data_IF_618340529522
#
_entry.id   IF_618340529522
#
_cell.length_a   1.000
_cell.length_b   1.000
_cell.length_c   1.000
_cell.angle_alpha   90.00
_cell.angle_beta   90.00
_cell.angle_gamma   90.00
#
_symmetry.space_group_name_H-M   'P 1'
#
loop_
_entity.id
_entity.type
_entity.pdbx_description
1 polymer ?
#
# COMPACT_ATOMS: atom_id res chain seq x y z
N UNK A 1 1.14 -5.80 -13.79
CA UNK A 1 1.23 -5.01 -13.07
C UNK A 1 2.55 -5.53 -12.12
N UNK A 2 4.13 -4.88 -11.94
CA UNK A 2 5.16 -5.07 -11.68
C UNK A 2 5.21 -5.13 -9.82
N UNK A 3 4.26 -4.62 -9.16
CA UNK A 3 4.15 -4.24 -7.52
C UNK A 3 3.51 -5.63 -7.38
N UNK A 4 2.34 -5.76 -7.96
CA UNK A 4 1.45 -6.89 -6.86
C UNK A 4 2.39 -8.06 -7.17
N UNK A 5 3.29 -8.49 -8.35
CA UNK A 5 4.34 -9.58 -7.83
C UNK A 5 5.32 -9.39 -7.33
N UNK A 6 5.76 -7.93 -7.08
CA UNK A 6 7.08 -8.49 -6.10
C UNK A 6 6.60 -8.47 -4.77
N UNK A 7 5.18 -7.46 -4.27
CA UNK A 7 4.58 -7.57 -2.86
C UNK A 7 4.19 -9.50 -2.57
N UNK A 8 3.77 -9.87 -3.81
CA UNK A 8 3.53 -11.90 -3.80
C UNK A 8 5.05 -12.04 -3.34
N UNK A 9 5.98 -12.25 -3.75
CA UNK A 9 7.40 -13.10 -3.60
C UNK A 9 8.10 -12.04 -2.09
N UNK A 10 7.69 -11.34 -2.03
CA UNK A 10 8.06 -10.53 -0.30
C UNK A 10 7.32 -11.50 0.53
N UNK A 11 6.21 -11.16 0.35
CA UNK A 11 5.03 -12.15 1.16
C UNK A 11 5.23 -14.03 0.98
N UNK A 12 6.01 -14.28 0.48
CA UNK A 12 6.26 -16.17 -0.23
C UNK A 12 7.34 -16.16 0.86
N UNK A 13 8.50 -14.95 0.95
CA UNK A 13 9.75 -14.94 1.63
C UNK A 13 9.42 -15.09 3.38
N UNK A 14 8.35 -14.46 3.65
CA UNK A 14 8.04 -14.45 4.91
C UNK A 14 6.41 -14.82 5.02
N UNK A 15 6.51 -15.94 4.77
CA UNK A 15 5.16 -16.81 5.02
C UNK A 15 4.70 -16.85 6.05
N UNK A 16 5.50 -16.77 7.29
CA UNK A 16 5.14 -16.45 8.85
C UNK A 16 4.74 -15.50 9.26
N UNK A 17 5.00 -14.32 8.92
CA UNK A 17 4.67 -13.01 9.08
C UNK A 17 3.32 -12.79 9.47
N UNK A 18 3.13 -12.50 10.96
CA UNK A 18 1.54 -12.53 11.15
C UNK A 18 1.25 -11.22 10.79
N UNK A 19 0.90 -10.87 9.51
CA UNK A 19 0.25 -9.39 8.65
C UNK A 19 -0.93 -9.90 8.15
N UNK A 20 -1.38 -8.78 8.21
CA UNK A 20 -2.95 -8.66 7.25
C UNK A 20 -2.88 -8.11 6.08
N UNK A 21 -2.79 -7.96 4.54
CA UNK A 21 -2.72 -7.83 3.47
C UNK A 21 -4.08 -7.03 3.26
N UNK A 22 -3.90 -5.67 2.38
CA UNK A 22 -5.62 -5.01 2.10
C UNK A 22 -4.62 -4.55 0.74
N UNK A 23 -5.37 -5.27 -0.67
CA UNK A 23 -5.29 -4.59 -1.65
C UNK A 23 -6.01 -3.99 -2.67
N UNK A 24 -6.27 -2.95 -2.83
CA UNK A 24 -6.71 -1.97 -3.50
C UNK A 24 -6.52 -1.79 -4.67
N UNK A 25 -7.74 -1.97 -5.64
CA UNK A 25 -7.08 -1.82 -6.94
C UNK A 25 -8.33 -0.52 -7.50
N UNK A 26 -7.62 0.65 -8.64
CA UNK A 26 -8.28 1.53 -8.53
C UNK A 26 -7.99 2.01 -9.51
N UNK A 27 -9.05 2.57 -10.75
CA UNK A 27 -9.06 2.85 -12.00
C UNK A 27 -7.84 3.99 -12.06
N UNK A 28 -7.18 3.72 -12.72
CA UNK A 28 -6.26 4.74 -12.99
C UNK A 28 -5.62 5.83 -14.32
N UNK A 29 -6.18 5.37 -15.36
CA UNK A 29 -6.25 5.70 -16.68
C UNK A 29 -8.14 5.75 -16.83
N UNK A 30 -7.92 7.08 -17.40
CA UNK A 30 -9.60 7.50 -17.56
C UNK A 30 -10.85 6.83 -18.24
N UNK A 31 -10.29 5.79 -19.20
CA UNK A 31 -11.31 4.85 -19.58
C UNK A 31 -11.03 3.24 -19.10
N UNK A 32 -10.11 3.00 -17.71
CA UNK A 32 -10.45 2.00 -17.02
C UNK A 32 -11.26 1.55 -16.16
N UNK A 33 -12.43 1.79 -16.45
CA UNK A 33 -14.12 1.32 -15.44
C UNK A 33 -14.23 0.31 -15.40
N UNK A 34 -13.38 -1.19 -15.51
CA UNK A 34 -13.27 -2.14 -15.46
C UNK A 34 -12.85 -2.58 -14.07
N UNK A 35 -13.12 -3.57 -13.38
CA UNK A 35 -12.22 -4.07 -12.69
C UNK A 35 -11.74 -5.22 -12.75
N UNK A 36 -10.26 -5.49 -12.18
CA UNK A 36 -8.91 -6.09 -12.08
C UNK A 36 -9.58 -7.39 -12.87
N UNK A 37 -8.68 -8.09 -13.92
CA UNK A 37 -9.09 -9.22 -14.27
C UNK A 37 -8.65 -10.35 -13.60
N UNK A 38 -8.99 -11.73 -13.87
CA UNK A 38 -8.56 -12.46 -12.81
C UNK A 38 -7.18 -13.35 -12.81
N UNK A 39 -6.29 -12.78 -13.94
CA UNK A 39 -5.19 -12.78 -14.40
C UNK A 39 -5.05 -11.64 -13.23
N UNK A 40 -4.96 -10.66 -12.96
CA UNK A 40 -4.54 -9.48 -12.45
C UNK A 40 -4.18 -9.52 -10.77
N UNK A 41 -5.86 -10.19 -10.76
CA UNK A 41 -6.22 -11.05 -8.65
C UNK A 41 -4.94 -12.05 -9.08
N UNK A 42 -4.96 -12.54 -9.38
CA UNK A 42 -3.78 -14.11 -9.55
C UNK A 42 -2.66 -13.73 -9.61
N UNK A 43 -2.24 -12.21 -9.49
CA UNK A 43 -0.73 -12.06 -8.78
C UNK A 43 -0.52 -11.85 -7.64
N UNK A 44 -1.46 -11.51 -7.04
CA UNK A 44 -1.54 -11.76 -5.59
C UNK A 44 -2.40 -12.87 -4.99
N UNK A 45 -2.15 -14.19 -4.52
CA UNK A 45 -2.59 -14.91 -4.14
C UNK A 45 -2.35 -15.68 -2.94
N UNK A 46 -1.41 -14.68 -2.32
CA UNK A 46 -1.40 -15.11 -0.97
C UNK A 46 -2.95 -14.82 0.14
N UNK A 47 -2.29 -16.23 0.81
CA UNK A 47 -4.10 -16.29 2.11
C UNK A 47 -4.54 -15.23 2.72
N UNK A 48 -3.12 -14.40 2.69
CA UNK A 48 -3.51 -13.15 3.80
C UNK A 48 -3.66 -11.92 3.24
N UNK A 49 -4.02 -12.01 2.32
CA UNK A 49 -4.12 -10.99 1.12
C UNK A 49 -5.63 -10.74 0.82
N UNK A 50 -6.71 -9.31 1.52
CA UNK A 50 -7.42 -9.44 0.66
C UNK A 50 -8.06 -8.06 0.01
N UNK A 51 -8.94 -8.37 -1.30
CA UNK A 51 -8.45 -7.84 -2.56
C UNK A 51 -10.05 -7.13 -2.42
N UNK A 52 -9.63 -5.66 -2.87
CA UNK A 52 -10.81 -4.83 -2.86
C UNK A 52 -11.16 -3.83 -4.02
N UNK A 53 -11.95 -3.90 -5.14
CA UNK A 53 -12.08 -2.75 -6.42
C UNK A 53 -12.50 -1.81 -5.92
N UNK A 54 -12.20 -0.54 -5.40
CA UNK A 54 -12.45 0.92 -5.64
C UNK A 54 -12.45 1.59 -6.55
N UNK A 55 -13.84 1.58 -7.21
CA UNK A 55 -14.39 1.95 -8.53
C UNK A 55 -14.29 3.92 -8.78
N UNK A 56 -14.22 4.06 -7.33
CA UNK A 56 -14.63 5.54 -6.88
C UNK A 56 -13.31 6.12 -6.70
N UNK A 57 -12.00 5.28 -6.45
CA UNK A 57 -11.17 6.19 -6.55
C UNK A 57 -11.38 6.33 -5.01
N UNK A 58 -12.32 5.87 -3.89
CA UNK A 58 -12.48 6.87 -2.70
C UNK A 58 -11.12 7.01 -1.39
N UNK A 59 -10.23 5.85 -1.57
CA UNK A 59 -9.46 5.53 -0.96
C UNK A 59 -7.72 6.24 -1.14
N UNK A 60 -7.74 6.70 -2.69
CA UNK A 60 -6.83 7.43 -3.10
C UNK A 60 -7.38 9.16 -2.72
N UNK A 61 -8.65 9.22 -3.04
CA UNK A 61 -8.90 10.98 -2.92
C UNK A 61 -8.77 11.00 -0.91
N UNK A 62 -8.70 10.16 -0.30
CA UNK A 62 -8.87 9.93 1.24
C UNK A 62 -7.74 10.38 1.39
N UNK A 63 -6.66 9.35 1.06
CA UNK A 63 -5.39 9.54 1.31
C UNK A 63 -4.71 10.70 0.63
N UNK A 64 -4.83 11.20 -0.72
CA UNK A 64 -4.19 12.65 -0.80
C UNK A 64 -4.96 13.54 0.12
N UNK A 65 -5.77 13.74 -0.14
CA UNK A 65 -6.69 15.07 1.01
C UNK A 65 -6.02 15.31 2.56
N UNK A 66 -5.70 13.46 3.41
CA UNK A 66 -4.60 13.84 4.29
C UNK A 66 -3.20 14.09 4.28
N UNK A 67 -2.64 13.70 2.82
CA UNK A 67 -1.68 14.36 2.56
C UNK A 67 -1.37 15.71 2.58
N UNK A 68 -2.20 16.19 1.81
CA UNK A 68 -2.39 17.53 1.57
C UNK A 68 -2.51 18.21 2.64
N UNK A 69 -3.66 17.83 4.13
CA UNK A 69 -3.69 18.59 5.51
C UNK A 69 -2.90 18.38 6.29
N UNK A 70 -1.54 17.55 5.83
CA UNK A 70 -0.55 17.22 6.85
C UNK A 70 0.82 17.60 5.80
N UNK A 71 1.07 18.40 5.07
CA UNK A 71 2.52 18.80 4.59
C UNK A 71 3.59 18.26 5.56
N UNK A 72 3.84 18.46 6.30
CA UNK A 72 4.57 18.62 7.57
C UNK A 72 5.37 17.40 7.52
N UNK A 73 4.47 16.26 7.57
CA UNK A 73 4.41 14.78 7.81
C UNK A 73 5.33 14.36 6.07
N UNK A 74 5.08 14.69 5.66
CA UNK A 74 5.87 14.75 3.88
C UNK A 74 7.57 15.01 3.89
N UNK A 75 7.74 14.62 3.13
CA UNK A 75 9.39 14.86 2.51
C UNK A 75 8.84 15.82 1.32
N UNK A 76 9.89 16.51 0.71
CA UNK A 76 9.62 17.97 0.25
C UNK A 76 9.66 16.95 -1.05
N UNK A 77 10.52 16.29 -1.39
CA UNK A 77 9.95 15.40 -2.79
C UNK A 77 8.58 14.47 -3.14
N UNK A 78 7.89 14.31 -1.81
CA UNK A 78 6.84 13.75 -1.86
C UNK A 78 5.58 14.41 -1.72
N UNK A 79 5.95 16.01 -1.13
CA UNK A 79 4.80 17.35 -1.17
C UNK A 79 4.62 17.55 -2.82
N UNK A 80 5.52 17.37 -3.41
CA UNK A 80 5.99 17.76 -4.72
C UNK A 80 4.83 17.09 -5.78
N UNK A 81 5.05 15.84 -5.73
CA UNK A 81 4.10 14.78 -6.33
C UNK A 81 3.01 14.62 -5.92
N UNK A 82 2.75 14.90 -4.57
CA UNK A 82 1.05 14.65 -4.37
C UNK A 82 0.55 16.12 -4.71
N UNK A 83 1.05 16.55 -4.59
CA UNK A 83 0.08 18.14 -5.22
C UNK A 83 -0.38 18.34 -6.71
N UNK A 84 0.52 17.35 -7.86
CA UNK A 84 0.25 17.05 -8.81
C UNK A 84 -0.52 15.79 -8.98
N UNK A 85 -0.62 14.72 -7.85
CA UNK A 85 -1.56 13.99 -8.15
C UNK A 85 -2.93 13.45 -8.20
N UNK A 86 -3.52 12.85 -9.02
CA UNK A 86 -5.01 12.42 -8.77
C UNK A 86 -5.45 11.28 -8.48
N UNK A 87 -4.74 10.42 -8.38
CA UNK A 87 -4.78 9.09 -7.60
C UNK A 87 -3.34 8.22 -7.17
N UNK A 88 -3.33 8.19 -6.04
CA UNK A 88 -2.55 7.47 -5.37
C UNK A 88 -2.33 5.97 -6.46
N UNK A 89 -0.99 5.94 -6.87
CA UNK A 89 -0.79 4.77 -7.85
C UNK A 89 0.99 3.71 -7.33
N UNK A 90 0.28 2.79 -7.41
CA UNK A 90 1.40 1.98 -7.48
C UNK A 90 2.37 2.16 -5.71
N UNK A 91 1.38 1.98 -5.04
CA UNK A 91 1.55 2.12 -3.61
C UNK A 91 1.40 1.59 -2.57
N UNK A 92 2.60 1.39 -1.46
CA UNK A 92 2.10 0.58 -0.69
C UNK A 92 2.53 1.48 1.02
N UNK A 93 1.71 0.86 1.87
CA UNK A 93 1.79 1.67 3.26
C UNK A 93 1.77 0.01 4.10
N UNK A 94 2.91 0.61 4.84
CA UNK A 94 3.00 -0.01 6.29
C UNK A 94 2.56 0.12 7.86
N UNK A 95 1.82 -0.63 8.64
CA UNK A 95 1.14 0.08 9.49
C UNK A 95 1.28 -0.65 10.89
N UNK A 96 1.66 -0.25 11.50
CA UNK A 96 1.67 -1.29 12.90
C UNK A 96 0.46 -2.01 13.30
N UNK A 97 0.65 -2.86 14.37
CA UNK A 97 -0.60 -4.00 14.13
C UNK A 97 -1.80 -3.13 15.26
N UNK A 98 -0.99 -2.01 16.02
CA UNK A 98 -2.01 -1.70 17.27
C UNK A 98 -2.77 0.18 16.12
N UNK A 99 -2.43 -0.01 14.97
CA UNK A 99 -2.64 1.04 14.02
C UNK A 99 -4.63 0.88 13.93
N UNK A 100 -5.42 1.69 14.38
CA UNK A 100 -6.60 1.61 14.10
C UNK A 100 -7.27 2.98 13.55
N UNK A 101 -7.96 2.81 12.62
CA UNK A 101 -8.55 4.07 11.81
C UNK A 101 -9.80 4.51 12.30
N UNK A 102 -9.99 5.51 13.10
CA UNK A 102 -10.73 6.15 13.73
C UNK A 102 -11.36 7.59 12.94
N UNK A 103 -11.69 6.74 11.86
CA UNK A 103 -12.10 8.47 11.14
C UNK A 103 -10.80 8.87 10.15
N UNK A 104 -10.14 9.46 10.72
CA UNK A 104 -8.79 9.08 9.38
C UNK A 104 -7.88 7.99 9.81
N UNK A 105 -7.16 7.49 8.28
CA UNK A 105 -6.64 6.50 8.70
C UNK A 105 -5.19 7.09 9.03
N UNK A 106 -4.15 6.78 10.42
CA UNK A 106 -2.82 6.94 10.48
C UNK A 106 -2.07 6.91 9.72
N UNK A 107 -1.16 8.05 9.86
CA UNK A 107 0.03 7.93 9.35
C UNK A 107 1.09 6.67 9.47
N UNK A 108 1.07 5.67 7.90
CA UNK A 108 1.79 4.46 7.71
C UNK A 108 3.25 4.77 8.40
N UNK A 109 3.43 3.88 9.12
CA UNK A 109 5.65 3.59 9.95
C UNK A 109 6.54 3.88 8.92
N UNK A 110 5.91 3.51 7.29
CA UNK A 110 6.20 3.40 6.05
C UNK A 110 5.65 3.39 4.98
N UNK A 111 5.76 4.45 4.16
CA UNK A 111 5.19 4.24 2.90
C UNK A 111 5.58 4.82 1.54
N UNK A 112 5.43 4.31 0.53
CA UNK A 112 6.29 4.01 -0.84
C UNK A 112 5.75 3.77 -2.08
N UNK A 113 6.37 4.89 -3.13
CA UNK A 113 5.62 4.57 -4.40
C UNK A 113 6.81 4.45 -5.42
N UNK A 114 6.83 3.65 -6.69
CA UNK A 114 6.44 2.67 -7.09
C UNK A 114 6.70 1.95 -6.42
N UNK A 115 5.95 0.64 -5.46
CA UNK A 115 5.92 -0.53 -5.08
C UNK A 115 6.83 -1.40 -5.12
N UNK A 116 7.65 -1.61 -6.49
CA UNK A 116 8.72 -2.37 -7.19
C UNK A 116 10.02 -1.58 -6.30
N UNK A 117 10.35 -0.17 -6.13
CA UNK A 117 11.49 0.70 -5.48
C UNK A 117 11.60 0.64 -4.39
N UNK A 118 10.42 -0.11 -3.57
CA UNK A 118 10.20 -0.10 -2.01
C UNK A 118 10.28 -1.58 -1.30
N UNK A 119 10.24 -2.13 -2.30
CA UNK A 119 10.46 -3.84 -1.54
C UNK A 119 11.35 -4.17 -0.81
N UNK A 120 12.52 -3.64 -1.35
CA UNK A 120 13.92 -4.07 -0.55
C UNK A 120 13.63 -3.72 1.20
N UNK A 121 13.27 -2.11 1.32
CA UNK A 121 12.35 -1.67 2.37
C UNK A 121 11.38 -2.20 3.23
N UNK A 122 10.44 -2.66 2.34
CA UNK A 122 9.21 -3.60 3.04
C UNK A 122 9.95 -4.68 4.02
N UNK A 123 10.96 -5.46 2.69
CA UNK A 123 11.45 -6.46 3.31
C UNK A 123 12.12 -7.09 4.80
N UNK A 124 13.12 -5.64 4.71
CA UNK A 124 13.53 -5.19 5.95
C UNK A 124 12.92 -5.04 7.28
N UNK A 125 11.48 -4.10 7.04
CA UNK A 125 10.77 -3.28 7.70
C UNK A 125 9.94 -5.14 8.57
N UNK A 126 9.26 -5.78 7.57
CA UNK A 126 8.90 -7.42 7.94
C UNK A 126 9.79 -7.86 8.80
N UNK A 127 10.92 -8.49 8.27
CA UNK A 127 11.92 -9.23 8.98
C UNK A 127 12.13 -8.61 10.20
N UNK A 128 12.74 -7.18 10.36
CA UNK A 128 12.04 -7.09 11.84
C UNK A 128 11.14 -6.55 12.80
N UNK A 129 9.85 -6.85 12.22
CA UNK A 129 8.43 -6.88 13.13
C UNK A 129 8.65 -8.10 13.15
N UNK A 130 9.11 -9.54 12.38
CA UNK A 130 9.22 -10.90 12.56
C UNK A 130 10.22 -10.98 14.07
N UNK A 131 11.29 -10.14 14.43
CA UNK A 131 12.15 -10.84 15.30
C UNK A 131 11.91 -9.86 16.36
N UNK A 132 10.74 -9.41 16.40
CA UNK A 132 10.42 -8.24 17.86
C UNK A 132 10.53 -9.32 19.12
N UNK A 133 10.66 -8.43 20.43
CA UNK A 133 11.81 -8.21 21.05
C UNK A 133 11.17 -9.60 21.89
N UNK A 134 12.62 -10.40 22.28
CA UNK A 134 12.26 -11.77 23.35
C UNK A 134 11.63 -10.94 24.69
N UNK A 135 10.73 -10.91 25.41
CA UNK A 135 10.05 -10.70 26.70
C UNK A 135 11.35 -9.78 27.76
#
# INVERSE_FOLDING_TARGET
MAGASALQQVLLEHSKAKLKVLAVWEPVLGLAIAPPSSSNLARLSDPRVEQFWDSGQLLSQRLLAIARAHPERLGPNQREQLTKAQTVWDFIALFPSSAHWAGEPPFPEFSGAPVVDVMDEVRSRIRAADTGPKK
#
